data_IF_162159385469
#
_entry.id   IF_162159385469
#
_cell.length_a   1.000
_cell.length_b   1.000
_cell.length_c   1.000
_cell.angle_alpha   90.00
_cell.angle_beta   90.00
_cell.angle_gamma   90.00
#
_symmetry.space_group_name_H-M   'P 1'
#
loop_
_entity.id
_entity.type
_entity.pdbx_description
1 polymer ?
#
# COMPACT_ATOMS: atom_id res chain seq x y z
N UNK A 1 0.73 -54.98 19.68
CA UNK A 1 0.08 -54.34 18.22
C UNK A 1 0.57 -53.13 18.02
N UNK A 2 1.52 -52.60 17.05
CA UNK A 2 1.39 -51.36 16.49
C UNK A 2 0.13 -50.51 16.07
N UNK A 3 -0.04 -49.73 16.53
CA UNK A 3 -1.38 -48.90 15.83
C UNK A 3 -0.49 -47.82 15.19
N UNK A 4 -0.30 -47.77 13.66
CA UNK A 4 -0.15 -46.54 12.89
C UNK A 4 -1.18 -45.66 13.25
N UNK A 5 -0.92 -44.46 13.44
CA UNK A 5 -1.56 -43.29 12.81
C UNK A 5 -0.78 -42.27 11.75
N UNK A 6 -0.88 -41.76 11.26
CA UNK A 6 -0.37 -41.28 9.71
C UNK A 6 0.17 -40.07 10.34
N UNK A 7 1.69 -40.13 9.98
CA UNK A 7 2.02 -39.01 9.98
C UNK A 7 2.31 -37.98 8.65
N UNK A 8 1.01 -36.78 9.01
CA UNK A 8 1.06 -36.08 7.94
C UNK A 8 2.86 -35.28 8.20
N UNK A 9 3.16 -35.30 6.76
CA UNK A 9 4.48 -34.92 6.92
C UNK A 9 4.16 -33.35 6.88
N UNK A 10 5.03 -32.88 8.25
CA UNK A 10 5.27 -31.60 8.72
C UNK A 10 5.98 -30.42 7.52
N UNK A 11 4.82 -29.41 7.10
CA UNK A 11 4.97 -28.61 6.41
C UNK A 11 6.52 -27.44 6.41
N UNK A 12 7.42 -27.85 6.23
CA UNK A 12 8.65 -26.96 6.34
C UNK A 12 8.66 -25.32 5.41
N UNK A 13 9.01 -24.52 5.56
CA UNK A 13 9.73 -23.45 4.93
C UNK A 13 10.67 -23.10 5.47
N UNK A 14 11.64 -22.84 4.40
CA UNK A 14 13.22 -22.81 5.43
C UNK A 14 13.79 -23.58 6.38
N UNK A 15 13.88 -23.29 7.35
CA UNK A 15 14.14 -23.77 8.63
C UNK A 15 13.19 -23.79 9.70
N UNK A 16 12.03 -23.28 9.45
CA UNK A 16 10.55 -23.24 10.17
C UNK A 16 9.64 -24.09 9.97
N UNK A 17 9.49 -25.26 10.85
CA UNK A 17 8.72 -25.74 11.33
C UNK A 17 7.25 -25.71 11.31
N UNK A 18 6.04 -25.53 10.00
CA UNK A 18 4.98 -24.60 10.32
C UNK A 18 3.64 -26.20 10.77
N UNK A 19 3.24 -24.98 12.02
CA UNK A 19 2.61 -25.56 12.89
C UNK A 19 0.76 -25.24 12.31
N UNK A 20 -0.19 -24.38 13.61
CA UNK A 20 -1.35 -24.52 13.55
C UNK A 20 -1.75 -23.06 12.88
N UNK A 21 -2.64 -22.84 12.20
CA UNK A 21 -3.29 -21.41 12.00
C UNK A 21 -3.77 -20.65 13.07
N UNK A 22 -2.64 -20.05 13.37
CA UNK A 22 -2.78 -18.72 14.77
C UNK A 22 -4.42 -17.05 14.01
N UNK A 23 -4.22 -17.37 12.68
CA UNK A 23 -4.87 -15.73 12.24
C UNK A 23 -5.35 -16.25 10.93
N UNK A 24 -6.41 -15.38 10.27
CA UNK A 24 -7.16 -16.06 8.82
C UNK A 24 -7.65 -14.53 8.38
N UNK A 25 -7.17 -13.73 7.67
CA UNK A 25 -7.23 -12.76 7.23
C UNK A 25 -7.87 -12.56 5.83
N UNK A 26 -8.52 -11.37 4.99
CA UNK A 26 -8.98 -11.65 3.02
C UNK A 26 -7.39 -11.74 2.54
N UNK A 27 -6.43 -11.20 2.82
CA UNK A 27 -4.85 -11.10 1.97
C UNK A 27 -4.24 -11.99 2.73
N UNK A 28 -3.80 -12.85 4.05
CA UNK A 28 -2.74 -13.08 4.72
C UNK A 28 -3.45 -14.27 5.60
N UNK A 29 -2.27 -15.86 5.25
CA UNK A 29 -2.68 -16.45 6.91
C UNK A 29 -1.99 -16.48 7.39
N UNK A 30 -2.00 -16.22 8.80
CA UNK A 30 -0.76 -16.12 9.56
C UNK A 30 -0.63 -17.54 10.61
N UNK A 31 0.56 -18.02 10.21
CA UNK A 31 0.22 -19.41 11.27
C UNK A 31 1.86 -19.43 12.59
N UNK A 32 1.32 -19.97 13.09
CA UNK A 32 2.40 -20.92 14.14
C UNK A 32 3.27 -21.54 13.59
N UNK A 33 4.76 -21.10 13.60
CA UNK A 33 5.60 -21.69 13.60
C UNK A 33 7.21 -22.05 14.53
N UNK A 34 7.72 -22.51 14.21
CA UNK A 34 8.93 -22.86 15.16
C UNK A 34 10.61 -23.06 14.37
N UNK A 35 11.71 -22.54 14.40
CA UNK A 35 12.39 -22.32 13.95
C UNK A 35 13.62 -23.85 14.38
N UNK A 36 13.74 -24.41 13.41
CA UNK A 36 14.03 -25.66 13.95
C UNK A 36 16.11 -25.81 14.30
N UNK A 37 16.57 -24.73 14.17
CA UNK A 37 17.81 -24.20 14.80
C UNK A 37 18.08 -24.22 15.88
N UNK A 38 16.87 -23.16 16.35
CA UNK A 38 16.90 -22.24 17.65
C UNK A 38 15.89 -22.49 18.59
N UNK A 39 14.96 -23.68 18.11
CA UNK A 39 13.68 -23.64 18.94
C UNK A 39 12.55 -22.87 18.92
N UNK A 40 12.80 -21.26 18.44
CA UNK A 40 12.11 -19.73 19.18
C UNK A 40 10.85 -20.24 18.05
N UNK A 41 9.97 -19.78 18.99
CA UNK A 41 8.68 -19.59 18.02
C UNK A 41 7.97 -18.25 17.59
N UNK A 42 7.72 -18.55 16.48
CA UNK A 42 7.61 -17.55 15.54
C UNK A 42 6.06 -17.36 14.66
N UNK A 43 5.64 -16.10 14.02
CA UNK A 43 4.23 -16.03 13.66
C UNK A 43 4.88 -15.79 12.14
N UNK A 44 4.11 -16.85 11.05
CA UNK A 44 4.45 -17.17 10.05
C UNK A 44 3.24 -16.15 9.20
N UNK A 45 3.24 -15.13 9.18
CA UNK A 45 2.14 -14.18 8.14
C UNK A 45 2.65 -15.00 5.85
N UNK A 46 1.49 -15.52 5.60
CA UNK A 46 1.99 -16.32 4.65
C UNK A 46 0.86 -15.30 3.58
N UNK A 47 1.21 -14.53 2.02
CA UNK A 47 1.03 -13.68 1.09
C UNK A 47 0.74 -14.31 0.36
N UNK A 48 -0.29 -13.86 -0.62
CA UNK A 48 -0.38 -14.53 -2.24
C UNK A 48 0.68 -13.55 -3.05
N UNK A 49 1.62 -13.78 -3.90
CA UNK A 49 2.01 -13.13 -4.62
C UNK A 49 1.27 -12.60 -5.97
N UNK A 50 0.19 -13.03 -6.39
CA UNK A 50 -0.57 -13.49 -7.31
C UNK A 50 -1.46 -11.87 -7.48
N UNK A 51 -1.86 -11.93 -5.69
CA UNK A 51 -2.35 -10.65 -5.28
C UNK A 51 -1.44 -9.75 -5.38
N UNK A 52 -0.33 -9.65 -4.73
CA UNK A 52 0.86 -9.03 -4.78
C UNK A 52 0.69 -7.79 -6.36
N UNK A 53 0.89 -8.91 -7.06
CA UNK A 53 1.40 -8.50 -8.75
C UNK A 53 0.10 -7.89 -9.16
N UNK A 54 -0.97 -8.06 -9.20
CA UNK A 54 -2.39 -7.97 -9.09
C UNK A 54 -2.51 -6.56 -9.26
N UNK A 55 -1.93 -6.03 -8.05
CA UNK A 55 -2.15 -4.77 -7.18
C UNK A 55 -1.46 -3.90 -7.59
N UNK A 56 -0.42 -4.24 -8.40
CA UNK A 56 0.87 -2.83 -8.45
C UNK A 56 1.54 -2.15 -7.17
N UNK A 57 1.43 -3.11 -6.40
CA UNK A 57 1.78 -2.91 -4.94
C UNK A 57 3.19 -3.14 -4.44
N UNK A 58 4.15 -4.22 -5.29
CA UNK A 58 5.18 -4.52 -5.15
C UNK A 58 6.23 -3.63 -4.62
N UNK A 59 6.70 -2.82 -5.07
CA UNK A 59 7.55 -1.66 -4.99
C UNK A 59 7.03 -0.93 -3.30
N UNK A 60 5.64 -0.85 -3.20
CA UNK A 60 5.63 -0.15 -1.90
C UNK A 60 5.72 -0.96 -0.84
N UNK A 61 5.02 -2.31 -0.94
CA UNK A 61 5.49 -3.55 0.31
C UNK A 61 6.81 -3.98 0.47
N UNK A 62 7.47 -4.03 -0.33
CA UNK A 62 9.07 -4.02 -0.30
C UNK A 62 9.51 -3.06 0.30
N UNK A 63 9.24 -1.66 -0.10
CA UNK A 63 9.44 -0.82 0.85
C UNK A 63 8.98 -0.73 2.23
N UNK A 64 8.03 -1.00 2.63
CA UNK A 64 7.36 -1.06 3.74
C UNK A 64 7.79 -2.07 4.46
N UNK A 65 7.70 -3.06 4.26
CA UNK A 65 8.82 -4.61 4.67
C UNK A 65 10.11 -3.97 5.07
N UNK A 66 10.89 -3.24 4.02
CA UNK A 66 12.25 -3.52 4.34
C UNK A 66 12.47 -2.02 5.07
N UNK A 67 11.73 -1.29 5.48
CA UNK A 67 12.01 -0.40 6.68
C UNK A 67 11.16 -1.05 7.92
N UNK A 68 10.57 -2.44 8.15
CA UNK A 68 9.20 -2.81 9.28
C UNK A 68 10.61 -3.33 9.53
N UNK A 69 11.65 -4.06 8.69
CA UNK A 69 12.58 -4.92 9.60
C UNK A 69 13.65 -4.33 9.79
N UNK A 70 14.47 -2.99 9.72
CA UNK A 70 14.74 -2.06 10.06
C UNK A 70 14.37 -1.55 11.81
N UNK A 71 12.58 -1.34 11.61
CA UNK A 71 12.00 -0.99 12.99
C UNK A 71 12.54 -2.01 14.13
N UNK A 72 12.72 -1.32 15.30
CA UNK A 72 13.24 -2.16 16.32
C UNK A 72 12.60 -1.04 17.52
N UNK A 73 11.33 -1.35 18.06
CA UNK A 73 10.74 -0.69 19.03
C UNK A 73 9.83 -1.97 19.94
N UNK A 74 9.99 -1.68 21.52
CA UNK A 74 9.52 -2.95 22.51
C UNK A 74 8.01 -2.26 21.94
N UNK A 75 7.14 -1.94 21.43
CA UNK A 75 5.66 -1.75 21.52
C UNK A 75 5.29 -1.86 20.05
N UNK A 76 6.81 -2.22 19.01
CA UNK A 76 5.69 -2.58 17.72
C UNK A 76 6.53 -4.51 17.58
N UNK A 77 5.98 -5.24 17.14
CA UNK A 77 6.38 -6.68 17.02
C UNK A 77 7.40 -6.66 15.56
N UNK A 78 8.28 -7.35 16.21
CA UNK A 78 9.76 -7.43 14.83
C UNK A 78 9.48 -8.42 14.23
N UNK A 79 9.98 -7.92 12.70
CA UNK A 79 10.10 -8.92 11.85
C UNK A 79 11.28 -9.45 11.98
N UNK A 80 11.48 -10.89 11.80
CA UNK A 80 13.08 -11.56 11.98
C UNK A 80 13.45 -11.27 10.22
N UNK A 81 12.99 -11.89 9.77
CA UNK A 81 12.98 -12.01 7.81
C UNK A 81 12.00 -12.21 7.02
N UNK A 82 12.28 -12.46 5.99
CA UNK A 82 11.58 -12.68 4.78
C UNK A 82 11.67 -14.02 4.03
N UNK A 83 10.90 -14.73 3.95
CA UNK A 83 11.21 -15.94 2.91
C UNK A 83 10.10 -16.02 1.74
N UNK A 84 10.54 -16.39 0.55
CA UNK A 84 9.67 -16.41 -0.53
C UNK A 84 9.74 -17.46 -1.38
N UNK A 85 8.39 -18.26 -1.80
CA UNK A 85 8.66 -19.04 -2.91
C UNK A 85 7.94 -18.55 -4.24
N UNK A 86 8.11 -19.38 -5.74
CA UNK A 86 7.06 -18.68 -6.59
C UNK A 86 5.65 -17.97 -6.78
N UNK A 87 5.26 -18.48 -5.47
CA UNK A 87 3.84 -18.29 -5.03
C UNK A 87 3.35 -17.11 -4.25
N UNK A 88 3.99 -17.52 -2.82
CA UNK A 88 4.20 -17.24 -1.82
C UNK A 88 5.26 -16.25 -1.19
N UNK A 89 5.08 -15.21 -0.30
CA UNK A 89 5.66 -14.70 0.13
C UNK A 89 5.56 -15.09 1.80
N UNK A 90 6.34 -15.48 2.13
CA UNK A 90 6.23 -15.99 4.00
C UNK A 90 7.01 -14.60 5.05
N UNK A 91 6.21 -13.45 6.01
CA UNK A 91 6.93 -12.95 6.47
C UNK A 91 7.11 -13.70 7.99
N UNK A 92 8.04 -13.46 9.12
CA UNK A 92 8.17 -14.37 9.89
C UNK A 92 8.28 -12.86 10.86
N UNK A 93 7.87 -13.22 11.84
CA UNK A 93 7.56 -12.19 12.81
C UNK A 93 7.71 -12.74 14.22
N UNK A 94 7.70 -11.80 15.46
CA UNK A 94 7.86 -12.47 16.87
C UNK A 94 6.66 -12.90 17.41
N UNK A 95 6.54 -13.80 17.61
CA UNK A 95 5.17 -14.46 18.48
C UNK A 95 5.29 -14.23 19.42
N UNK A 96 3.89 -13.18 19.48
CA UNK A 96 3.34 -12.81 20.76
C UNK A 96 2.29 -13.78 21.88
N UNK A 97 2.50 -14.10 22.89
CA UNK A 97 2.16 -15.24 23.76
C UNK A 97 1.11 -14.13 24.68
N UNK A 98 0.84 -13.45 25.40
CA UNK A 98 0.02 -12.97 25.75
C UNK A 98 -1.30 -12.93 25.58
N UNK A 99 -1.90 -13.15 24.71
CA UNK A 99 -2.86 -13.03 23.69
C UNK A 99 -3.43 -11.06 23.43
N UNK A 100 -4.44 -10.87 22.94
CA UNK A 100 -4.87 -9.80 22.46
C UNK A 100 -5.59 -8.46 24.13
N UNK A 101 -4.83 -7.39 23.84
CA UNK A 101 -5.33 -6.71 24.79
C UNK A 101 -6.34 -6.35 25.14
N UNK A 102 -7.62 -6.47 24.05
CA UNK A 102 -9.10 -6.71 24.30
C UNK A 102 -9.64 -7.24 24.93
N UNK A 103 -9.06 -8.74 24.80
CA UNK A 103 -9.38 -10.06 25.80
C UNK A 103 -9.82 -9.22 27.23
N UNK A 104 -8.41 -8.58 27.75
CA UNK A 104 -8.47 -7.77 29.30
C UNK A 104 -10.15 -7.20 29.02
N UNK A 105 -10.04 -6.43 28.06
CA UNK A 105 -11.75 -5.56 28.32
C UNK A 105 -13.02 -6.63 28.29
N UNK A 106 -12.91 -7.78 27.33
CA UNK A 106 -14.15 -8.40 27.43
C UNK A 106 -14.30 -9.12 28.64
N UNK A 107 -12.86 -9.47 29.32
CA UNK A 107 -13.33 -10.14 30.76
C UNK A 107 -13.75 -9.37 31.82
N UNK A 108 -12.89 -7.82 32.17
CA UNK A 108 -13.05 -7.35 33.08
C UNK A 108 -13.78 -5.65 33.08
N UNK A 109 -14.43 -5.31 31.83
CA UNK A 109 -15.10 -4.57 31.47
C UNK A 109 -13.48 -3.46 30.89
N UNK A 110 -14.69 -1.91 31.50
CA UNK A 110 -13.21 -0.90 31.27
C UNK A 110 -12.21 -1.44 32.09
N UNK A 111 -11.11 -1.06 31.12
CA UNK A 111 -9.99 -0.24 32.19
C UNK A 111 -9.85 1.06 33.14
N UNK A 112 -8.69 0.23 34.16
CA UNK A 112 -8.71 2.23 35.57
C UNK A 112 -7.71 3.08 33.79
N UNK A 113 -8.32 3.78 34.63
CA UNK A 113 -7.57 5.28 34.02
C UNK A 113 -5.84 5.35 34.15
N UNK A 114 -5.39 4.67 35.26
CA UNK A 114 -3.99 4.29 35.13
C UNK A 114 -3.41 3.40 34.04
N UNK A 115 -4.10 2.27 34.13
CA UNK A 115 -3.59 1.15 32.94
C UNK A 115 -3.78 1.23 31.33
N UNK A 116 -5.43 1.76 31.15
CA UNK A 116 -5.56 3.06 29.66
C UNK A 116 -4.71 3.74 29.59
N UNK A 117 -4.25 4.56 30.64
CA UNK A 117 -3.06 5.75 29.58
C UNK A 117 -1.69 4.77 29.72
N UNK A 118 -1.77 4.05 30.35
CA UNK A 118 -0.14 3.19 30.17
C UNK A 118 -0.54 2.16 28.89
N UNK A 119 -1.46 1.85 28.73
CA UNK A 119 -1.35 1.19 26.83
C UNK A 119 -1.50 2.44 25.77
N UNK A 120 -1.96 3.10 25.98
CA UNK A 120 -2.24 4.38 25.17
C UNK A 120 -0.60 4.95 24.81
N UNK A 121 -0.26 5.25 25.94
CA UNK A 121 1.01 5.62 26.18
C UNK A 121 2.29 4.97 24.80
N UNK A 122 2.43 3.14 25.44
CA UNK A 122 2.98 2.53 24.34
C UNK A 122 2.09 2.61 22.90
N UNK A 123 0.76 2.36 23.27
CA UNK A 123 0.32 2.79 21.56
C UNK A 123 1.04 3.67 20.57
N UNK A 124 1.03 5.14 21.51
CA UNK A 124 1.62 6.25 21.20
C UNK A 124 3.08 6.28 20.62
N UNK A 125 3.56 5.69 21.32
CA UNK A 125 5.27 5.37 21.36
C UNK A 125 5.28 4.53 20.16
N UNK A 126 4.41 3.38 19.79
CA UNK A 126 4.97 2.44 18.82
C UNK A 126 4.51 2.62 17.62
N UNK A 127 3.71 3.89 17.29
CA UNK A 127 2.62 4.92 16.68
C UNK A 127 3.94 5.92 15.69
N UNK A 128 4.27 6.35 16.85
CA UNK A 128 5.60 7.68 16.66
C UNK A 128 6.81 7.48 16.12
N UNK A 129 7.01 6.48 16.16
CA UNK A 129 8.29 5.63 15.67
C UNK A 129 8.26 5.10 14.30
N UNK A 130 7.39 4.66 14.15
CA UNK A 130 6.98 3.77 13.18
C UNK A 130 6.77 4.88 11.89
N UNK A 131 5.50 6.05 12.52
CA UNK A 131 5.48 7.52 11.57
C UNK A 131 7.15 8.16 11.25
N UNK A 132 7.79 7.98 12.15
CA UNK A 132 8.78 8.95 12.39
C UNK A 132 9.67 8.02 10.89
N UNK A 133 9.34 6.68 10.71
CA UNK A 133 9.92 6.10 9.31
C UNK A 133 9.51 5.96 7.90
N UNK A 134 8.48 6.75 8.19
CA UNK A 134 7.36 6.73 6.88
C UNK A 134 6.67 5.66 6.73
N UNK A 135 6.27 4.66 7.66
CA UNK A 135 5.60 3.51 8.15
C UNK A 135 4.54 3.98 8.79
N UNK A 136 2.97 3.73 7.92
CA UNK A 136 1.98 4.07 8.80
C UNK A 136 0.89 2.58 9.13
N UNK A 137 0.00 2.37 9.77
CA UNK A 137 -0.42 1.36 10.19
C UNK A 137 -1.70 1.33 9.39
N UNK A 138 -2.48 2.59 9.04
CA UNK A 138 -4.10 2.91 8.28
C UNK A 138 -5.12 1.54 8.71
N UNK A 139 -4.70 0.58 9.81
CA UNK A 139 -5.95 -0.30 10.12
C UNK A 139 -5.85 -1.23 11.53
N UNK A 140 -5.24 0.12 12.65
CA UNK A 140 -5.38 0.07 13.88
C UNK A 140 -6.46 -0.33 14.47
N UNK A 141 -6.63 -1.03 14.88
CA UNK A 141 -7.97 -2.02 15.46
C UNK A 141 -7.53 -3.23 16.88
N UNK A 142 -8.36 -3.47 17.25
CA UNK A 142 -8.01 -4.66 18.89
C UNK A 142 -7.12 -5.47 18.23
N UNK A 143 -7.73 -6.31 17.23
CA UNK A 143 -6.73 -7.70 16.58
C UNK A 143 -5.60 -7.43 16.07
N UNK A 144 -5.10 -5.89 16.37
CA UNK A 144 -3.60 -5.92 15.68
C UNK A 144 -2.97 -5.23 17.21
N UNK A 145 -3.40 -5.55 18.53
CA UNK A 145 -2.70 -4.91 19.67
C UNK A 145 -2.83 -5.84 20.85
N UNK A 146 -1.39 -6.88 20.46
CA UNK A 146 -0.96 -7.90 21.11
C UNK A 146 -0.35 -7.58 22.92
N UNK A 147 -0.65 -8.31 23.48
CA UNK A 147 0.60 -8.31 24.84
C UNK A 147 1.34 -8.93 25.00
N UNK A 148 2.54 -8.73 25.43
CA UNK A 148 3.82 -9.48 25.72
C UNK A 148 4.02 -10.58 26.98
N UNK A 149 4.15 -11.43 27.33
CA UNK A 149 4.56 -12.23 28.45
C UNK A 149 4.23 -11.19 29.61
N UNK A 150 5.16 -10.16 29.52
CA UNK A 150 5.01 -9.15 30.73
C UNK A 150 3.72 -8.11 30.82
N UNK A 151 3.10 -8.67 29.88
CA UNK A 151 1.62 -7.73 29.62
C UNK A 151 1.68 -6.49 29.73
N UNK A 152 2.91 -6.05 28.50
CA UNK A 152 3.17 -4.77 27.46
C UNK A 152 2.51 -5.06 26.35
N UNK A 153 1.80 -3.60 25.50
CA UNK A 153 2.04 -3.76 24.65
C UNK A 153 2.66 -3.69 23.27
N UNK A 154 2.10 -4.77 22.76
CA UNK A 154 2.92 -4.81 20.94
C UNK A 154 1.66 -4.73 19.61
N UNK A 155 2.20 -3.71 18.94
CA UNK A 155 1.30 -4.05 17.80
C UNK A 155 2.00 -4.43 16.66
N UNK A 156 0.78 -5.21 15.98
CA UNK A 156 1.33 -6.02 15.09
C UNK A 156 0.98 -5.55 13.54
N UNK A 157 1.33 -6.19 12.71
CA UNK A 157 0.81 -6.37 11.40
C UNK A 157 1.10 -4.45 10.82
N UNK A 158 1.70 -3.44 11.32
CA UNK A 158 2.08 -2.51 10.28
C UNK A 158 3.17 -2.71 9.14
N UNK A 159 2.82 -1.67 8.54
CA UNK A 159 3.65 -1.70 6.64
C UNK A 159 3.17 -2.94 6.02
N UNK A 160 1.72 -3.60 6.18
CA UNK A 160 1.20 -4.82 5.38
C UNK A 160 -0.39 -4.98 5.54
N UNK A 161 -0.94 -4.02 6.13
CA UNK A 161 -2.50 -3.21 6.19
C UNK A 161 -2.45 -2.34 5.22
N UNK A 162 -1.43 -1.45 4.21
CA UNK A 162 -1.77 -0.66 3.45
C UNK A 162 -2.39 -1.15 2.41
N UNK A 163 -2.80 -2.48 2.24
CA UNK A 163 -3.22 -2.99 1.00
C UNK A 163 -4.72 -2.40 0.68
N UNK A 164 -5.34 -1.47 -0.43
CA UNK A 164 -6.04 -1.56 -0.76
C UNK A 164 -6.28 -2.32 -1.67
N UNK A 165 -7.52 -2.65 -2.26
CA UNK A 165 -8.43 -3.61 -2.61
C UNK A 165 -8.97 -2.23 -3.63
N UNK A 166 -8.54 -1.44 -5.14
CA UNK A 166 -8.99 0.05 -5.56
C UNK A 166 -10.87 -0.94 -5.00
N UNK A 167 -11.60 -0.23 -4.64
CA UNK A 167 -13.12 -0.35 -4.29
C UNK A 167 -13.22 -1.13 -2.86
N UNK A 168 -11.80 -1.40 -2.06
CA UNK A 168 -12.08 -2.60 -0.91
C UNK A 168 -12.36 -1.40 -0.06
N UNK A 169 -12.31 -0.26 0.22
CA UNK A 169 -12.66 0.91 1.21
C UNK A 169 -14.29 0.24 1.52
N UNK A 170 -15.06 0.28 0.10
CA UNK A 170 -16.52 -0.33 0.01
C UNK A 170 -16.44 -2.00 0.36
N UNK A 171 -15.42 -2.58 -0.09
CA UNK A 171 -15.45 -4.18 0.35
C UNK A 171 -15.10 -4.80 1.81
N UNK A 172 -14.53 -3.80 2.57
CA UNK A 172 -13.87 -3.75 3.63
C UNK A 172 -14.66 -3.30 4.84
N UNK A 173 -15.91 -2.65 4.20
CA UNK A 173 -16.62 -1.74 5.19
C UNK A 173 -17.77 -3.30 4.81
N UNK A 174 -18.07 -3.63 3.84
CA UNK A 174 -18.90 -4.76 3.96
C UNK A 174 -18.73 -5.94 4.58
N UNK A 175 -17.46 -6.10 5.37
CA UNK A 175 -16.92 -7.32 5.38
C UNK A 175 -16.30 -7.53 6.90
N UNK A 176 -15.78 -6.08 7.25
CA UNK A 176 -14.90 -5.70 8.31
C UNK A 176 -15.97 -4.56 9.26
N UNK A 177 -15.48 -4.02 10.76
CA UNK A 177 -16.23 -3.39 11.33
C UNK A 177 -15.56 -1.87 11.08
N UNK A 178 -16.70 -0.90 10.37
CA UNK A 178 -15.86 0.13 10.14
C UNK A 178 -15.06 1.22 11.32
N UNK A 179 -15.83 0.88 12.52
CA UNK A 179 -15.48 2.00 13.89
C UNK A 179 -14.17 2.51 14.26
N UNK A 180 -13.11 2.32 13.29
CA UNK A 180 -11.97 2.54 13.84
C UNK A 180 -11.55 3.71 12.86
N UNK A 181 -11.82 3.30 11.82
CA UNK A 181 -11.63 4.18 10.30
C UNK A 181 -11.79 5.80 10.45
N UNK A 182 -11.06 6.54 10.29
CA UNK A 182 -11.20 8.06 9.95
C UNK A 182 -11.95 8.42 8.78
N UNK A 183 -12.89 9.41 9.28
CA UNK A 183 -13.92 9.99 8.23
C UNK A 183 -13.09 10.39 6.61
N UNK A 184 -12.15 10.70 6.58
CA UNK A 184 -11.41 11.26 5.22
C UNK A 184 -10.90 9.73 4.41
N UNK A 185 -10.62 8.69 5.67
CA UNK A 185 -10.99 7.17 5.03
C UNK A 185 -12.17 6.70 3.85
N UNK A 186 -13.07 7.20 4.67
CA UNK A 186 -14.51 6.71 4.28
C UNK A 186 -14.75 7.34 2.65
N UNK A 187 -14.23 8.45 2.74
CA UNK A 187 -14.27 9.51 1.76
C UNK A 187 -14.15 9.30 -0.06
N UNK A 188 -13.02 8.16 0.09
CA UNK A 188 -12.59 7.65 -1.17
C UNK A 188 -11.17 8.42 -2.22
N UNK A 189 -10.93 9.80 -1.02
CA UNK A 189 -9.88 10.84 -1.79
C UNK A 189 -8.56 10.25 -0.86
N UNK A 190 -7.34 10.01 -1.20
CA UNK A 190 -6.06 10.19 -0.85
C UNK A 190 -6.40 10.78 0.75
N UNK A 191 -5.50 10.41 1.48
CA UNK A 191 -5.40 10.67 2.78
C UNK A 191 -4.11 11.09 3.67
N UNK A 192 -4.11 11.97 4.44
CA UNK A 192 -2.85 11.42 5.69
C UNK A 192 -3.05 10.25 6.31
N UNK A 193 -1.72 9.45 5.87
CA UNK A 193 -1.70 8.07 6.57
C UNK A 193 -1.34 8.65 8.44
N UNK A 194 -1.11 9.58 8.80
CA UNK A 194 -0.65 9.58 10.35
C UNK A 194 -1.78 10.11 10.97
N UNK A 195 -2.41 10.74 10.42
CA UNK A 195 -4.11 11.58 10.93
C UNK A 195 -4.61 10.74 10.99
N UNK A 196 -4.97 9.12 10.01
CA UNK A 196 -5.93 8.30 9.84
C UNK A 196 -5.68 7.01 10.91
N UNK A 197 -4.24 7.02 11.12
CA UNK A 197 -3.72 6.35 12.38
C UNK A 197 -4.47 7.13 13.72
N UNK A 198 -3.83 8.50 14.05
CA UNK A 198 -3.79 8.87 15.11
C UNK A 198 -5.43 9.10 15.50
N UNK A 199 -6.24 8.87 14.42
CA UNK A 199 -7.76 8.99 14.53
C UNK A 199 -8.50 7.30 15.36
N UNK A 200 -7.84 6.24 14.73
CA UNK A 200 -7.98 5.25 15.51
C UNK A 200 -7.41 4.90 16.93
N UNK A 201 -5.95 5.62 17.18
CA UNK A 201 -5.37 5.29 18.43
C UNK A 201 -6.85 6.35 19.62
N UNK A 202 -7.30 7.35 18.79
CA UNK A 202 -8.41 8.07 20.02
C UNK A 202 -9.66 6.88 20.56
N UNK A 203 -10.22 6.35 18.86
CA UNK A 203 -11.51 5.21 19.30
C UNK A 203 -10.31 4.16 20.23
N UNK A 204 -9.67 3.59 19.89
CA UNK A 204 -9.21 2.47 20.99
C UNK A 204 -8.94 3.18 21.95
N UNK A 205 -8.37 4.09 22.43
CA UNK A 205 -8.53 5.08 23.91
C UNK A 205 -9.51 5.05 24.41
N UNK A 206 -10.55 5.57 23.73
CA UNK A 206 -11.86 4.92 24.25
C UNK A 206 -12.37 4.21 24.40
N UNK A 207 -12.63 3.02 23.63
CA UNK A 207 -12.80 1.88 24.17
C UNK A 207 -12.00 1.19 25.20
N UNK A 208 -10.82 1.49 25.70
CA UNK A 208 -9.72 0.96 27.15
C UNK A 208 -11.00 1.72 28.32
N UNK A 209 -11.24 3.05 27.85
CA UNK A 209 -11.94 3.59 28.85
C UNK A 209 -13.37 3.58 29.26
N UNK A 210 -14.29 3.22 28.30
CA UNK A 210 -15.65 3.08 28.21
C UNK A 210 -15.83 1.44 28.38
N UNK A 211 -15.11 0.66 27.21
CA UNK A 211 -15.52 -0.49 27.58
C UNK A 211 -16.38 -1.13 26.01
N UNK A 212 -17.11 -0.25 25.33
CA UNK A 212 -17.35 -0.38 24.24
C UNK A 212 -17.30 1.31 22.87
N UNK A 213 -17.23 0.85 22.09
CA UNK A 213 -17.13 1.64 20.68
C UNK A 213 -18.06 3.48 20.90
N UNK A 214 -16.96 4.45 20.49
CA UNK A 214 -17.84 5.67 20.27
C UNK A 214 -18.88 5.95 19.25
N UNK A 215 -18.39 5.23 18.74
CA UNK A 215 -19.24 5.27 17.33
C UNK A 215 -19.61 3.48 17.16
N UNK A 216 -20.74 3.08 17.45
CA UNK A 216 -21.55 1.85 17.38
C UNK A 216 -22.81 1.87 16.75
N UNK A 217 -23.33 1.85 15.45
CA UNK A 217 -24.61 1.51 14.49
C UNK A 217 -25.02 0.12 14.19
N UNK A 218 -26.11 -0.12 13.78
CA UNK A 218 -26.08 -1.23 13.31
C UNK A 218 -26.54 -0.76 11.58
N UNK A 219 -27.19 0.03 11.64
CA UNK A 219 -27.47 0.46 9.68
C UNK A 219 -25.89 1.51 9.71
N UNK A 220 -25.00 1.34 8.81
CA UNK A 220 -23.95 1.77 8.25
C UNK A 220 -24.41 3.14 7.93
N UNK A 221 -25.16 3.91 6.92
CA UNK A 221 -25.71 5.15 6.89
C UNK A 221 -25.25 5.83 8.20
N UNK A 222 -26.13 5.39 9.21
CA UNK A 222 -26.07 5.76 10.44
C UNK A 222 -24.89 6.38 11.29
N UNK A 223 -24.28 5.20 11.51
CA UNK A 223 -22.85 5.28 11.29
C UNK A 223 -22.15 5.85 10.95
N UNK A 224 -21.47 6.02 9.45
CA UNK A 224 -21.46 7.17 8.47
C UNK A 224 -21.76 8.28 8.94
N UNK A 225 -22.63 8.90 9.07
CA UNK A 225 -22.97 9.66 9.77
C UNK A 225 -22.61 10.52 10.86
N UNK A 226 -22.10 9.47 12.40
CA UNK A 226 -21.73 9.42 13.89
C UNK A 226 -20.11 9.80 13.27
N UNK A 227 -19.72 9.07 12.61
CA UNK A 227 -18.15 9.02 12.27
C UNK A 227 -17.48 10.44 11.51
N UNK A 228 -18.59 10.95 10.54
CA UNK A 228 -18.33 12.18 9.86
C UNK A 228 -18.56 13.32 10.94
N UNK A 229 -19.70 13.50 11.94
CA UNK A 229 -19.58 14.54 12.54
C UNK A 229 -19.23 14.15 13.69
N UNK A 230 -18.76 13.44 13.99
CA UNK A 230 -17.83 12.68 15.44
C UNK A 230 -18.41 13.10 16.49
N UNK A 231 -19.98 12.43 16.14
CA UNK A 231 -21.29 12.29 17.67
C UNK A 231 -21.00 11.28 18.26
N UNK A 232 -20.28 11.51 19.25
CA UNK A 232 -20.38 10.20 20.30
C UNK A 232 -20.09 11.21 22.17
N UNK A 233 -20.80 10.60 22.65
CA UNK A 233 -21.33 11.03 24.47
C UNK A 233 -19.88 9.94 25.40
N UNK A 234 -19.44 10.92 26.46
CA UNK A 234 -18.85 10.04 27.22
C UNK A 234 -18.69 9.42 28.42
N UNK A 235 -19.74 8.59 29.09
CA UNK A 235 -19.57 8.31 30.58
C UNK A 235 -18.79 9.10 31.42
N UNK A 236 -20.20 9.48 32.53
CA UNK A 236 -19.95 10.14 33.60
C UNK A 236 -18.50 9.97 34.37
N UNK A 237 -18.20 8.78 34.30
CA UNK A 237 -16.99 7.91 34.54
C UNK A 237 -15.77 8.44 34.09
N UNK A 238 -15.47 9.31 33.12
CA UNK A 238 -13.89 9.87 32.23
C UNK A 238 -13.62 10.83 32.94
N UNK A 239 -12.50 10.51 33.22
CA UNK A 239 -11.89 11.18 33.24
C UNK A 239 -11.75 12.98 32.28
N UNK A 240 -11.87 14.01 33.27
CA UNK A 240 -11.83 14.99 32.13
C UNK A 240 -10.72 15.28 31.33
N UNK A 241 -9.24 15.32 31.79
CA UNK A 241 -8.04 14.92 30.80
C UNK A 241 -8.47 14.31 29.67
N UNK A 242 -8.72 13.02 29.58
CA UNK A 242 -8.87 11.89 28.96
C UNK A 242 -10.07 12.79 27.82
N UNK A 243 -11.15 13.03 28.25
CA UNK A 243 -12.33 13.81 27.57
C UNK A 243 -11.61 15.15 26.62
N UNK A 244 -10.49 15.93 27.29
CA UNK A 244 -10.52 16.63 26.35
C UNK A 244 -9.17 16.31 25.28
N UNK A 245 -8.48 15.21 25.68
CA UNK A 245 -7.89 14.81 24.75
C UNK A 245 -8.33 13.99 23.45
N UNK A 246 -9.37 12.97 23.93
CA UNK A 246 -9.74 12.15 22.69
C UNK A 246 -10.95 13.18 21.88
N UNK A 247 -11.22 14.13 22.83
CA UNK A 247 -11.86 15.29 21.85
C UNK A 247 -11.09 15.70 20.86
N UNK A 248 -10.17 16.22 21.11
CA UNK A 248 -8.63 16.71 19.64
C UNK A 248 -8.80 15.58 18.99
N UNK A 249 -8.26 14.71 19.68
CA UNK A 249 -7.66 13.21 18.72
C UNK A 249 -8.93 12.83 17.64
N UNK A 250 -10.26 12.99 17.92
CA UNK A 250 -11.71 12.65 17.21
C UNK A 250 -12.31 13.95 16.67
N UNK A 251 -11.09 14.87 16.24
CA UNK A 251 -11.58 15.55 15.75
C UNK A 251 -12.17 15.41 13.89
N UNK A 252 -12.93 15.19 13.42
CA UNK A 252 -13.05 14.98 12.03
C UNK A 252 -12.59 15.46 10.86
N UNK A 253 -12.06 16.62 11.25
CA UNK A 253 -11.59 17.82 10.28
C UNK A 253 -10.15 17.25 10.35
N UNK A 254 -9.16 16.46 9.41
CA UNK A 254 -7.74 16.19 9.47
C UNK A 254 -6.81 17.57 9.79
N UNK A 255 -7.06 18.55 9.04
CA UNK A 255 -6.32 20.00 9.55
C UNK A 255 -6.03 20.15 10.49
N UNK A 256 -7.32 20.30 11.93
CA UNK A 256 -7.10 20.60 12.79
C UNK A 256 -6.68 19.51 14.05
N UNK A 257 -7.48 18.31 13.63
CA UNK A 257 -6.60 17.04 14.31
C UNK A 257 -5.64 17.32 14.93
N UNK A 258 -5.39 16.90 16.14
CA UNK A 258 -3.77 16.81 16.77
C UNK A 258 -3.34 15.81 16.37
N UNK A 259 -2.18 15.90 16.37
CA UNK A 259 -0.74 15.06 16.06
C UNK A 259 -0.29 14.60 16.99
N UNK A 260 0.48 13.67 16.82
CA UNK A 260 1.14 12.51 17.71
C UNK A 260 2.04 13.78 18.46
N UNK A 261 2.71 14.34 18.19
CA UNK A 261 4.01 15.83 18.50
C UNK A 261 3.11 15.95 19.90
N UNK A 262 1.62 16.32 19.88
CA UNK A 262 0.63 17.16 20.34
C UNK A 262 0.45 16.45 21.39
N UNK A 263 -0.01 15.24 20.92
CA UNK A 263 -0.63 14.11 22.40
C UNK A 263 0.44 13.97 22.98
N UNK A 264 1.84 14.00 23.13
CA UNK A 264 2.99 13.41 23.65
C UNK A 264 3.31 14.75 24.49
N UNK A 265 2.82 15.69 24.24
CA UNK A 265 2.52 17.01 25.17
C UNK A 265 1.23 17.43 25.56
N UNK A 266 0.57 16.49 25.90
CA UNK A 266 -0.61 16.57 26.55
C UNK A 266 -0.73 16.20 28.33
N UNK A 267 -0.91 17.13 29.19
CA UNK A 267 -0.93 16.89 30.48
C UNK A 267 -1.22 15.69 31.17
N UNK A 268 -2.50 14.80 30.03
CA UNK A 268 -2.88 13.39 30.64
C UNK A 268 -2.14 12.48 30.23
N UNK A 269 -1.75 12.62 29.28
CA UNK A 269 -0.46 11.76 28.46
C UNK A 269 0.79 11.61 29.12
N UNK A 270 1.06 12.92 29.39
CA UNK A 270 2.41 12.84 30.10
C UNK A 270 2.50 12.25 31.83
N UNK A 271 1.16 12.05 32.34
CA UNK A 271 1.07 11.06 33.82
C UNK A 271 1.96 10.00 34.07
N UNK A 272 2.86 10.03 34.68
CA UNK A 272 3.17 8.87 35.07
C UNK A 272 4.00 7.81 33.85
N UNK A 273 4.47 8.86 32.67
CA UNK A 273 5.13 8.70 31.68
C UNK A 273 6.62 8.40 31.55
N UNK A 274 7.11 7.21 31.27
CA UNK A 274 8.38 6.36 30.88
C UNK A 274 8.51 6.75 29.52
N UNK A 275 9.24 7.33 29.32
CA UNK A 275 9.76 7.12 27.29
C UNK A 275 10.40 6.23 27.12
N UNK A 276 10.45 5.49 25.93
CA UNK A 276 10.99 3.96 25.76
C UNK A 276 12.77 4.93 25.28
N UNK A 277 13.10 3.84 26.04
CA UNK A 277 14.63 3.91 25.41
C UNK A 277 15.08 3.19 23.93
N UNK A 278 15.42 3.60 23.52
CA UNK A 278 15.91 3.18 21.90
C UNK A 278 17.25 2.30 22.35
N UNK A 279 16.45 1.37 21.43
CA UNK A 279 17.76 0.16 21.30
C UNK A 279 19.09 0.61 19.99
N UNK A 280 20.06 0.19 20.23
CA UNK A 280 20.73 0.77 19.24
C UNK A 280 20.25 -0.27 18.25
N UNK A 281 20.76 0.36 17.00
CA UNK A 281 20.70 -0.63 15.61
C UNK A 281 21.81 -1.58 15.58
N UNK A 282 20.93 -2.54 15.68
CA UNK A 282 22.55 -3.68 15.00
C UNK A 282 22.56 -3.86 13.73
N UNK A 283 23.62 -3.81 12.90
CA UNK A 283 23.85 -3.87 11.11
C UNK A 283 22.52 -5.04 10.78
N UNK A 284 21.32 -4.38 10.49
CA UNK A 284 20.36 -5.48 9.80
C UNK A 284 20.27 -5.41 7.94
N UNK A 285 20.57 -6.73 7.85
CA UNK A 285 20.57 -7.29 6.34
C UNK A 285 19.36 -6.78 5.52
N UNK A 286 18.93 -6.63 4.35
CA UNK A 286 17.87 -6.89 3.86
C UNK A 286 17.83 -7.84 2.65
N UNK A 287 19.04 -8.36 2.21
CA UNK A 287 18.77 -9.81 1.16
C UNK A 287 18.45 -10.22 0.87
N UNK A 288 17.14 -10.67 2.15
CA UNK A 288 16.20 -11.43 2.28
C UNK A 288 14.55 -10.99 1.68
N UNK A 289 14.32 -9.54 1.75
CA UNK A 289 13.51 -8.78 1.51
C UNK A 289 13.98 -8.50 -0.03
N UNK A 290 15.25 -8.45 -0.37
CA UNK A 290 15.63 -8.40 -2.22
C UNK A 290 15.36 -9.60 -2.62
N UNK A 291 15.64 -10.73 -2.15
CA UNK A 291 15.77 -11.74 -2.43
C UNK A 291 14.12 -12.42 -2.78
N UNK A 292 13.32 -12.22 -1.67
CA UNK A 292 11.58 -12.08 -1.84
C UNK A 292 11.14 -11.51 -2.32
N UNK A 293 11.28 -10.45 -3.42
CA UNK A 293 10.75 -9.57 -4.16
C UNK A 293 10.74 -9.25 -5.48
N UNK A 294 12.58 -9.62 -5.41
CA UNK A 294 13.23 -9.61 -6.65
C UNK A 294 13.51 -10.80 -7.31
N UNK A 295 12.64 -11.10 -8.31
CA UNK A 295 12.44 -12.43 -9.24
C UNK A 295 13.60 -12.92 -9.62
N UNK A 296 14.23 -14.37 -9.46
CA UNK A 296 15.24 -14.52 -10.14
C UNK A 296 15.16 -14.85 -11.65
N UNK A 297 13.87 -14.46 -11.84
CA UNK A 297 13.85 -14.48 -13.49
C UNK A 297 13.96 -12.58 -13.93
N UNK A 298 14.46 -11.93 -13.10
CA UNK A 298 14.73 -10.91 -13.31
C UNK A 298 16.21 -10.53 -14.17
N UNK A 299 17.26 -11.95 -14.08
CA UNK A 299 18.21 -11.52 -14.84
C UNK A 299 18.56 -12.13 -15.99
N UNK A 300 17.49 -12.51 -16.92
CA UNK A 300 17.60 -13.23 -17.97
C UNK A 300 17.20 -12.15 -18.75
N UNK A 301 18.17 -10.96 -19.34
CA UNK A 301 18.06 -10.30 -20.60
C UNK A 301 17.11 -10.67 -21.61
N UNK A 302 16.05 -10.17 -22.25
CA UNK A 302 15.04 -10.42 -23.42
C UNK A 302 14.38 -12.13 -23.21
N UNK A 303 13.58 -12.08 -21.73
CA UNK A 303 12.11 -12.91 -22.45
C UNK A 303 11.33 -12.50 -22.58
N UNK A 304 10.76 -12.81 -23.16
CA UNK A 304 9.34 -12.51 -24.09
C UNK A 304 8.14 -13.60 -23.26
N UNK A 305 7.06 -13.16 -22.15
CA UNK A 305 5.93 -14.14 -21.97
C UNK A 305 5.15 -14.03 -22.87
N UNK A 306 5.71 -15.02 -24.17
CA UNK A 306 4.36 -15.22 -25.11
C UNK A 306 3.08 -15.22 -24.80
N UNK A 307 2.70 -16.04 -23.67
CA UNK A 307 1.52 -16.54 -23.52
C UNK A 307 0.64 -15.27 -22.77
N UNK A 308 0.81 -14.19 -22.30
CA UNK A 308 0.79 -13.14 -21.92
C UNK A 308 0.06 -11.92 -22.29
N UNK A 309 0.72 -11.57 -23.48
CA UNK A 309 0.41 -10.17 -24.54
C UNK A 309 0.54 -8.57 -23.34
N UNK A 310 0.78 -7.65 -24.08
CA UNK A 310 0.39 -6.30 -23.42
C UNK A 310 -0.75 -6.08 -22.72
N UNK A 311 -0.48 -5.53 -22.25
CA UNK A 311 -1.76 -4.90 -20.71
C UNK A 311 -2.84 -4.37 -21.51
N UNK A 312 -4.08 -4.61 -21.00
CA UNK A 312 -5.14 -4.09 -21.95
C UNK A 312 -6.00 -3.25 -21.26
N UNK A 313 -6.06 -1.94 -21.74
CA UNK A 313 -6.55 -0.88 -21.39
C UNK A 313 -8.13 -1.13 -21.86
N UNK A 314 -9.04 -0.71 -20.72
CA UNK A 314 -10.45 -0.46 -20.84
C UNK A 314 -10.91 1.10 -20.82
N UNK A 315 -12.31 0.77 -21.66
CA UNK A 315 -12.69 2.53 -21.95
C UNK A 315 -12.76 3.57 -20.97
N UNK A 316 -12.39 3.14 -19.95
CA UNK A 316 -12.33 4.09 -18.95
C UNK A 316 -11.17 4.67 -18.70
N UNK A 317 -9.96 3.55 -18.85
CA UNK A 317 -8.61 4.11 -18.53
C UNK A 317 -8.46 5.15 -20.09
N UNK A 318 -8.98 4.84 -20.53
CA UNK A 318 -8.95 5.27 -21.83
C UNK A 318 -9.60 7.05 -22.19
N UNK A 319 -10.69 6.72 -21.29
CA UNK A 319 -11.58 8.42 -21.23
C UNK A 319 -10.82 9.23 -20.26
N UNK A 320 -9.81 8.43 -19.11
CA UNK A 320 -8.96 9.28 -18.45
C UNK A 320 -8.00 9.80 -19.14
N UNK A 321 -7.24 8.78 -19.84
CA UNK A 321 -5.98 9.51 -20.70
C UNK A 321 -6.66 10.61 -21.54
N UNK A 322 -7.67 10.63 -22.45
CA UNK A 322 -8.53 11.71 -23.47
C UNK A 322 -8.03 13.44 -22.89
N UNK A 323 -8.00 13.43 -23.52
CA UNK A 323 -7.17 15.34 -23.81
C UNK A 323 -8.43 16.31 -23.41
N UNK A 324 -9.76 15.85 -23.46
CA UNK A 324 -10.70 16.27 -22.95
C UNK A 324 -11.15 16.09 -21.84
N UNK A 325 -10.97 15.27 -21.08
CA UNK A 325 -10.96 15.14 -19.32
C UNK A 325 -9.64 15.14 -18.60
N UNK A 326 -8.46 15.20 -19.25
CA UNK A 326 -7.57 15.71 -18.85
C UNK A 326 -7.24 17.27 -17.54
N UNK A 327 -8.00 16.79 -16.64
CA UNK A 327 -7.78 18.30 -15.78
C UNK A 327 -6.53 18.88 -14.97
N UNK A 328 -5.71 18.18 -15.88
CA UNK A 328 -3.77 18.69 -15.33
C UNK A 328 -3.97 19.83 -15.84
N UNK A 329 -3.98 20.05 -16.85
CA UNK A 329 -4.52 21.96 -17.51
C UNK A 329 -5.57 22.59 -17.08
N UNK A 330 -6.29 22.42 -15.58
CA UNK A 330 -6.89 23.64 -15.11
C UNK A 330 -5.77 24.01 -13.69
N UNK A 331 -4.80 23.43 -13.52
CA UNK A 331 -3.26 23.46 -12.34
C UNK A 331 -2.17 24.34 -12.87
N UNK A 332 -2.05 23.60 -14.35
CA UNK A 332 -0.55 24.39 -14.76
C UNK A 332 -0.54 25.73 -15.04
N UNK A 333 -0.64 26.91 -15.15
CA UNK A 333 -0.80 28.01 -15.51
C UNK A 333 0.38 28.54 -15.81
N UNK A 334 1.68 28.04 -16.59
CA UNK A 334 2.42 27.80 -17.32
C UNK A 334 2.98 26.96 -18.25
N UNK A 335 2.68 26.55 -19.05
CA UNK A 335 2.99 25.84 -20.35
C UNK A 335 2.48 25.68 -21.86
N UNK A 336 3.04 26.31 -22.86
CA UNK A 336 2.59 26.30 -24.09
C UNK A 336 1.67 24.77 -24.37
N UNK A 337 0.77 25.20 -24.58
CA UNK A 337 -0.63 24.01 -25.42
C UNK A 337 -0.15 23.72 -26.71
N UNK A 338 1.49 23.37 -26.77
CA UNK A 338 2.06 22.59 -28.57
C UNK A 338 2.34 21.15 -28.45
N UNK A 339 1.15 20.56 -28.65
CA UNK A 339 1.54 18.67 -29.41
C UNK A 339 2.19 18.19 -28.13
N UNK A 340 1.39 17.66 -27.14
CA UNK A 340 2.29 16.20 -26.53
C UNK A 340 2.30 14.79 -27.32
N UNK A 341 3.59 15.02 -28.22
CA UNK A 341 3.75 13.89 -29.05
C UNK A 341 4.14 12.32 -28.08
N UNK A 342 3.72 12.55 -27.19
CA UNK A 342 4.20 11.32 -26.23
C UNK A 342 3.51 10.18 -26.01
N UNK A 343 2.21 10.10 -27.07
CA UNK A 343 1.39 8.86 -27.12
C UNK A 343 1.30 8.62 -28.57
N UNK A 344 1.24 7.71 -28.94
CA UNK A 344 0.87 7.31 -30.54
C UNK A 344 -0.23 6.09 -31.10
N UNK A 345 -1.16 5.30 -31.46
CA UNK A 345 -1.60 4.86 -32.01
C UNK A 345 -0.68 3.79 -32.82
N UNK A 346 -1.08 2.03 -33.00
CA UNK A 346 -0.43 1.42 -34.04
C UNK A 346 -1.37 0.24 -34.04
N UNK A 347 -1.52 -0.24 -35.21
CA UNK A 347 -2.01 -1.51 -35.91
C UNK A 347 -1.66 -2.81 -35.83
N UNK A 348 0.28 -2.34 -35.76
CA UNK A 348 1.21 -3.64 -35.98
C UNK A 348 0.63 -5.00 -34.57
N UNK A 349 1.43 -5.56 -34.78
CA UNK A 349 1.54 -6.91 -33.55
C UNK A 349 2.24 -5.97 -32.78
N UNK A 350 2.33 -6.13 -30.92
CA UNK A 350 2.80 -4.95 -30.11
C UNK A 350 4.66 -5.62 -29.71
N UNK A 351 4.86 -6.80 -30.62
CA UNK A 351 6.02 -7.51 -31.05
C UNK A 351 7.00 -6.50 -32.13
N UNK A 352 6.23 -5.87 -33.07
CA UNK A 352 6.71 -5.59 -34.16
C UNK A 352 6.70 -3.67 -34.00
N UNK A 353 5.94 -3.59 -33.05
CA UNK A 353 6.05 -1.75 -32.49
C UNK A 353 7.14 -1.98 -31.72
N UNK A 354 7.49 -3.10 -30.67
CA UNK A 354 8.55 -2.89 -29.41
C UNK A 354 9.88 -2.77 -30.23
N UNK A 355 10.06 -3.69 -31.61
CA UNK A 355 11.09 -4.16 -32.28
C UNK A 355 11.64 -3.14 -32.89
N UNK A 356 11.00 -2.22 -33.55
CA UNK A 356 11.21 -0.59 -34.28
C UNK A 356 11.07 0.05 -33.46
N UNK A 357 10.63 -0.12 -32.68
CA UNK A 357 10.91 1.20 -31.30
C UNK A 357 12.41 1.26 -31.07
N UNK A 358 13.21 -0.34 -30.03
CA UNK A 358 13.94 -0.89 -29.97
C UNK A 358 15.32 -0.04 -31.22
N UNK A 359 14.85 -0.58 -32.45
CA UNK A 359 15.92 -0.32 -33.35
C UNK A 359 16.08 1.20 -33.67
N UNK A 360 14.77 1.95 -33.44
CA UNK A 360 15.06 3.89 -33.62
C UNK A 360 15.76 3.91 -32.34
N UNK A 361 15.89 3.60 -31.09
CA UNK A 361 16.55 4.38 -29.72
C UNK A 361 18.20 3.56 -29.71
N UNK A 362 18.06 2.56 -30.35
CA UNK A 362 19.54 2.01 -30.37
C UNK A 362 20.40 2.96 -31.84
N UNK A 363 19.64 3.13 -32.90
CA UNK A 363 20.11 4.12 -34.22
C UNK A 363 20.34 5.55 -33.41
N UNK A 364 19.92 6.30 -32.47
CA UNK A 364 20.39 7.24 -31.84
C UNK A 364 21.02 7.49 -31.19
N UNK A 365 21.78 5.81 -30.84
CA UNK A 365 22.76 5.90 -29.70
C UNK A 365 22.20 5.75 -28.55
N UNK A 366 21.24 5.30 -28.26
CA UNK A 366 20.68 5.07 -26.72
C UNK A 366 20.40 3.56 -26.59
N UNK A 367 21.07 3.22 -25.24
CA UNK A 367 20.66 1.76 -24.63
C UNK A 367 19.19 1.79 -24.52
N UNK A 368 18.66 0.41 -25.00
CA UNK A 368 17.59 -0.25 -24.59
C UNK A 368 17.32 -1.35 -23.46
N UNK A 369 16.74 -1.37 -23.00
CA UNK A 369 16.09 -2.69 -21.84
C UNK A 369 14.35 -2.70 -22.30
N UNK A 370 14.29 -4.14 -22.60
CA UNK A 370 12.43 -4.48 -23.18
C UNK A 370 12.39 -5.60 -22.21
N UNK A 371 10.97 -5.12 -21.79
CA UNK A 371 10.70 -6.81 -20.46
C UNK A 371 9.17 -6.54 -20.55
N UNK A 372 8.43 -7.18 -20.54
CA UNK A 372 6.74 -7.36 -20.94
C UNK A 372 5.96 -6.23 -21.68
N UNK A 373 6.67 -5.56 -22.95
CA UNK A 373 6.25 -4.49 -23.54
C UNK A 373 6.38 -3.66 -22.97
N UNK A 374 6.96 -3.53 -22.06
CA UNK A 374 7.57 -1.90 -21.40
C UNK A 374 9.49 -2.02 -22.46
N UNK A 375 9.67 -0.61 -22.58
CA UNK A 375 11.04 -0.36 -22.92
C UNK A 375 11.66 0.78 -21.91
N UNK A 376 12.49 0.77 -21.21
CA UNK A 376 13.29 1.55 -20.89
C UNK A 376 14.60 1.82 -21.81
N UNK A 377 14.66 3.38 -22.48
CA UNK A 377 15.81 4.12 -22.57
C UNK A 377 16.35 4.93 -22.03
N UNK A 378 18.14 4.59 -22.60
CA UNK A 378 18.85 5.57 -21.63
C UNK A 378 20.13 5.76 -22.25
N UNK A 379 20.37 7.08 -22.21
CA UNK A 379 21.75 7.58 -22.77
C UNK A 379 22.03 8.73 -22.63
N UNK A 380 23.24 9.06 -22.88
CA UNK A 380 23.95 10.48 -22.22
C UNK A 380 23.36 11.84 -22.93
N UNK A 381 23.09 12.30 -21.82
CA UNK A 381 22.41 13.93 -22.76
C UNK A 381 23.62 14.57 -23.37
N UNK A 382 23.74 15.46 -24.56
CA UNK A 382 24.22 16.30 -25.17
C UNK A 382 25.37 17.06 -24.81
N UNK A 383 24.97 17.26 -23.30
CA UNK A 383 26.04 18.08 -22.89
C UNK A 383 26.85 16.93 -21.59
N UNK A 384 26.26 15.63 -21.90
CA UNK A 384 27.03 14.85 -21.03
C UNK A 384 27.29 15.07 -19.52
N UNK A 385 26.59 15.52 -18.96
CA UNK A 385 26.23 16.12 -17.40
C UNK A 385 25.23 15.30 -17.10
N UNK A 386 24.61 14.73 -17.70
CA UNK A 386 22.94 14.26 -16.99
C UNK A 386 22.63 12.76 -17.69
N UNK A 387 22.05 11.97 -17.07
CA UNK A 387 20.90 10.64 -17.80
C UNK A 387 20.09 11.16 -18.15
N UNK A 388 19.59 10.61 -19.84
CA UNK A 388 18.45 10.59 -19.94
C UNK A 388 17.51 9.45 -19.69
N UNK A 389 15.99 9.11 -18.75
CA UNK A 389 15.87 8.20 -18.95
C UNK A 389 14.42 7.99 -19.49
N UNK A 390 14.07 7.49 -20.29
CA UNK A 390 12.49 7.24 -21.01
C UNK A 390 11.90 6.14 -20.43
N UNK A 391 10.75 6.04 -20.21
CA UNK A 391 10.06 4.81 -20.64
C UNK A 391 9.10 4.49 -21.34
N UNK A 392 8.94 3.47 -22.30
CA UNK A 392 8.01 3.29 -23.15
C UNK A 392 7.15 2.28 -22.79
N UNK A 393 6.02 2.53 -23.15
CA UNK A 393 5.03 1.57 -22.21
C UNK A 393 3.65 1.04 -23.65
N UNK A 394 3.58 -0.07 -24.12
CA UNK A 394 2.68 -0.55 -25.10
C UNK A 394 1.47 -1.11 -24.35
N UNK A 395 0.02 -0.93 -24.83
CA UNK A 395 -1.00 -1.11 -24.04
C UNK A 395 -2.00 -1.44 -25.20
N UNK A 396 -2.87 -2.84 -25.40
CA UNK A 396 -3.80 -2.78 -26.29
C UNK A 396 -4.99 -2.51 -25.52
N UNK A 397 -5.93 -1.92 -26.49
CA UNK A 397 -7.00 -0.56 -26.62
C UNK A 397 -7.94 -1.33 -26.94
N UNK A 398 -7.96 -2.12 -27.71
CA UNK A 398 -9.05 -2.63 -28.95
C UNK A 398 -8.26 -3.90 -29.29
N UNK A 399 -9.01 -5.26 -29.81
CA UNK A 399 -7.90 -6.24 -30.27
C UNK A 399 -7.57 -5.84 -31.72
N UNK A 400 -5.99 -6.23 -31.50
CA UNK A 400 -5.35 -5.72 -32.84
C UNK A 400 -5.04 -3.97 -32.96
N UNK A 401 -5.66 -3.15 -31.58
CA UNK A 401 -5.24 -1.73 -31.72
C UNK A 401 -4.58 -1.52 -30.51
N UNK A 402 -2.95 -0.68 -30.77
CA UNK A 402 -2.10 -0.42 -29.55
C UNK A 402 -1.93 1.17 -29.08
N UNK A 403 -1.86 1.03 -28.07
CA UNK A 403 -1.58 2.50 -28.19
C UNK A 403 0.38 2.52 -26.90
N UNK A 404 0.96 3.44 -27.55
CA UNK A 404 2.71 3.57 -27.26
C UNK A 404 2.26 4.62 -26.46
N UNK A 405 2.38 4.76 -24.95
CA UNK A 405 2.95 5.91 -24.46
C UNK A 405 4.41 6.19 -23.87
N UNK A 406 4.98 7.04 -23.85
CA UNK A 406 6.42 7.23 -23.40
C UNK A 406 6.31 8.58 -22.57
N UNK A 407 6.97 8.64 -21.20
CA UNK A 407 7.20 8.64 -19.93
C UNK A 407 8.84 9.32 -19.77
N UNK A 408 9.26 10.39 -19.28
CA UNK A 408 9.97 10.74 -18.44
C UNK A 408 10.42 10.42 -17.37
N UNK A 409 11.24 9.09 -16.92
CA UNK A 409 11.88 8.59 -16.02
C UNK A 409 12.74 9.63 -15.18
N UNK A 410 13.95 10.30 -15.41
CA UNK A 410 15.00 11.10 -15.42
C UNK A 410 15.42 12.24 -16.70
N UNK A 411 15.99 13.16 -16.38
CA UNK A 411 16.28 13.79 -17.10
C UNK A 411 15.90 15.47 -17.53
N UNK A 412 16.38 16.19 -17.67
CA UNK A 412 15.77 17.50 -18.42
C UNK A 412 14.81 17.57 -19.37
N UNK A 413 13.92 18.44 -19.09
CA UNK A 413 12.39 17.98 -20.06
C UNK A 413 13.01 18.98 -21.25
N UNK A 414 14.04 19.56 -21.51
CA UNK A 414 13.72 20.70 -22.75
C UNK A 414 14.36 18.92 -23.82
N UNK A 415 15.52 18.07 -23.06
CA UNK A 415 15.89 17.15 -23.43
C UNK A 415 15.06 15.84 -23.82
N UNK A 416 13.94 16.06 -22.95
CA UNK A 416 13.28 14.66 -23.14
C UNK A 416 12.44 15.32 -24.51
N UNK A 417 11.49 16.43 -24.85
CA UNK A 417 11.02 16.91 -25.08
C UNK A 417 11.53 16.68 -27.20
N UNK A 418 13.05 17.13 -26.92
CA UNK A 418 14.19 16.68 -28.42
C UNK A 418 13.95 15.16 -28.40
N UNK A 419 14.18 14.61 -27.55
CA UNK A 419 14.21 13.15 -27.81
C UNK A 419 12.61 12.63 -28.67
N UNK A 420 11.56 13.12 -27.70
CA UNK A 420 10.55 12.34 -27.89
C UNK A 420 10.31 13.01 -29.72
N UNK A 421 10.12 14.46 -30.17
CA UNK A 421 9.92 14.37 -31.07
C UNK A 421 10.77 13.94 -32.34
N UNK A 422 12.43 13.74 -32.15
CA UNK A 422 13.19 13.00 -33.30
C UNK A 422 12.60 11.46 -32.84
N UNK A 423 12.46 10.90 -31.93
CA UNK A 423 12.06 9.24 -31.99
C UNK A 423 10.74 9.03 -32.51
N UNK A 424 9.62 10.23 -32.01
CA UNK A 424 8.29 9.67 -32.83
C UNK A 424 8.34 9.62 -34.49
N UNK A 425 9.10 11.01 -35.33
CA UNK A 425 9.47 11.69 -36.24
C UNK A 425 10.07 9.91 -37.11
N UNK A 426 10.60 9.10 -36.44
CA UNK A 426 11.71 8.17 -36.77
C UNK A 426 10.62 6.98 -36.67
N UNK A 427 9.04 6.92 -36.18
CA UNK A 427 8.31 5.46 -36.13
C UNK A 427 7.45 5.72 -36.81
N UNK A 428 7.42 6.43 -37.41
CA UNK A 428 5.82 6.96 -38.75
C UNK A 428 5.82 6.00 -39.68
N UNK A 429 5.94 4.70 -39.61
CA UNK A 429 6.08 3.60 -40.21
C UNK A 429 5.13 2.63 -39.37
N UNK A 430 5.12 2.51 -37.86
CA UNK A 430 4.42 1.72 -37.14
C UNK A 430 3.13 3.06 -36.26
N UNK A 431 2.84 4.09 -36.90
CA UNK A 431 2.09 5.24 -36.61
C UNK A 431 0.50 5.14 -37.21
N UNK A 432 -0.37 4.49 -36.64
CA UNK A 432 -1.34 4.86 -37.21
C UNK A 432 -2.04 6.34 -37.30
N UNK A 433 -2.18 6.77 -38.47
CA UNK A 433 -2.61 7.96 -39.21
C UNK A 433 -4.12 7.74 -38.89
N UNK A 434 -4.76 8.97 -38.46
CA UNK A 434 -5.86 8.68 -39.04
C UNK A 434 -6.28 9.94 -39.73
N UNK A 435 -6.77 9.36 -41.51
CA UNK A 435 -7.40 10.19 -42.40
C UNK A 435 -8.37 10.85 -42.04
N UNK A 436 -9.14 11.96 -41.46
CA UNK A 436 -9.95 12.63 -41.60
C UNK A 436 -11.07 12.49 -42.13
N UNK A 437 -11.74 11.14 -42.65
CA UNK A 437 -13.09 11.12 -43.37
C UNK A 437 -14.15 12.10 -43.14
N UNK A 438 -14.64 12.46 -44.05
CA UNK A 438 -15.87 13.37 -44.51
C UNK A 438 -17.18 13.30 -43.60
N UNK A 439 -17.47 13.69 -42.20
CA UNK A 439 -18.50 13.83 -41.74
C UNK A 439 -19.88 13.50 -42.75
N UNK A 440 -20.50 12.35 -43.24
CA UNK A 440 -22.04 12.60 -44.00
C UNK A 440 -22.83 12.80 -42.16
N UNK A 441 -23.61 13.62 -42.19
CA UNK A 441 -24.90 13.82 -41.22
C UNK A 441 -26.04 13.09 -41.67
N UNK A 442 -26.53 11.88 -40.81
CA UNK A 442 -27.86 11.13 -40.95
C UNK A 442 -28.44 11.64 -39.66
N UNK A 443 -29.33 12.66 -39.73
CA UNK A 443 -30.29 13.30 -38.90
C UNK A 443 -31.48 12.55 -39.84
N UNK A 444 -32.17 11.58 -39.08
CA UNK A 444 -33.24 10.53 -38.93
C UNK A 444 -34.50 11.17 -38.45
N UNK A 445 -35.29 11.89 -39.07
CA UNK A 445 -36.60 12.67 -38.28
C UNK A 445 -37.36 11.24 -37.83
N UNK A 446 -37.67 11.17 -36.18
CA UNK A 446 -38.86 10.28 -35.96
C UNK A 446 -40.51 11.73 -35.98
N UNK A 447 -40.94 11.40 -36.88
CA UNK A 447 -42.39 12.03 -36.68
C UNK A 447 -43.70 11.09 -37.25
N UNK A 448 -44.64 10.69 -36.25
CA UNK A 448 -45.95 10.24 -36.28
C UNK A 448 -46.17 8.72 -37.20
N UNK A 449 -46.21 7.39 -36.45
CA UNK A 449 -48.16 7.83 -36.35
C UNK A 449 -48.11 6.12 -35.15
#
# INVERSE_FOLDING_TARGET
>A
MVGGGGGGALRRVGKYEVGRTIGEGTFAKVKFAQNTETGESVAMKVLDRSSILKHKMVDQIKREISIMKLVRHPNVVRLHEVLASRKKIFIILEFITGGELFDKIIRHGRLSEADARKYFQQLIDGVDFCHSKGVYHRDLKPENLLLDSQGNLKISDFGLSAWPAQGAALLRTTCGTPNYVAPEVLSHKGYDGALADTWSCGVILYVLLAGYLPFDEVDLTTLYGKIETAEYSFPAVFPSGAKSLIRRILDPSPDTRIRIEEIRKDEWFKKDYEPVREVENEEVNLDDVNAAFDDPEEDNEHTFDDEAGPLTLNAFDLIILSQGLNLSALFDRRQDYGKLQNRFLSRKPANVILSSMEVVAQSMGFKTHIRNYKMRVEGPNANKTSHLTIMLQIFEVAPSIFMVELERSAGDTSDYNKFVNNYCSKLDDITWKVSAEKGKSRTSRLSKR
#
